data_IF_846220322957
#
_entry.id   IF_846220322957
#
_cell.length_a   1.000
_cell.length_b   1.000
_cell.length_c   1.000
_cell.angle_alpha   90.00
_cell.angle_beta   90.00
_cell.angle_gamma   90.00
#
_symmetry.space_group_name_H-M   'P 1'
#
loop_
_entity.id
_entity.type
_entity.pdbx_description
1 polymer ?
#
# COMPACT_ATOMS: atom_id res chain seq x y z
N UNK A 1 34.69 -12.83 2.36
CA UNK A 1 34.04 -12.42 1.26
C UNK A 1 32.93 -13.54 0.42
N UNK A 2 33.49 -14.97 0.98
CA UNK A 2 32.62 -15.99 0.13
C UNK A 2 31.30 -16.17 0.64
N UNK A 3 31.23 -15.44 2.32
CA UNK A 3 29.26 -16.31 2.95
C UNK A 3 28.53 -14.62 2.13
N UNK A 4 29.06 -13.69 1.59
CA UNK A 4 27.99 -12.72 0.74
C UNK A 4 27.44 -13.22 -0.54
N UNK A 5 28.25 -14.18 -0.98
CA UNK A 5 27.84 -14.53 -2.21
C UNK A 5 27.04 -16.04 -3.00
N UNK A 6 26.89 -16.86 -1.44
CA UNK A 6 25.86 -17.31 -1.50
C UNK A 6 24.68 -17.31 -1.15
N UNK A 7 24.14 -16.12 -0.72
CA UNK A 7 22.98 -15.33 -0.57
C UNK A 7 22.03 -14.75 -1.56
N UNK A 8 23.36 -14.60 -2.12
CA UNK A 8 22.59 -13.85 -4.65
C UNK A 8 22.49 -15.15 -4.99
N UNK A 9 22.83 -15.95 -5.14
CA UNK A 9 22.97 -17.81 -5.99
C UNK A 9 21.66 -18.95 -5.16
N UNK A 10 20.86 -18.50 -4.32
CA UNK A 10 19.60 -18.68 -4.21
C UNK A 10 18.72 -17.72 -5.45
N UNK A 11 18.97 -17.65 -6.35
CA UNK A 11 18.14 -17.18 -7.42
C UNK A 11 16.67 -18.34 -7.67
N UNK A 12 15.95 -18.35 -6.88
CA UNK A 12 14.78 -18.83 -6.85
C UNK A 12 14.59 -19.16 -8.18
N UNK A 13 14.21 -20.79 -8.21
CA UNK A 13 13.52 -21.36 -9.95
C UNK A 13 12.26 -21.37 -9.80
N UNK A 14 11.85 -20.26 -9.65
CA UNK A 14 10.04 -20.03 -10.33
C UNK A 14 10.05 -20.58 -11.34
N UNK A 15 9.51 -21.76 -11.24
CA UNK A 15 8.86 -22.47 -12.75
C UNK A 15 7.56 -21.87 -12.80
N UNK A 16 7.70 -20.85 -13.99
CA UNK A 16 6.41 -20.33 -14.42
C UNK A 16 5.59 -21.64 -15.45
N UNK A 17 5.28 -22.52 -14.68
CA UNK A 17 3.89 -23.63 -15.62
C UNK A 17 2.64 -22.56 -15.41
N UNK A 18 2.21 -22.10 -16.18
CA UNK A 18 0.72 -21.51 -16.94
C UNK A 18 0.17 -22.55 -17.85
N UNK A 19 -0.33 -23.61 -16.36
CA UNK A 19 -1.28 -24.54 -17.07
C UNK A 19 -2.61 -23.41 -17.04
N UNK A 20 -2.77 -22.92 -18.68
CA UNK A 20 -3.76 -22.35 -19.04
C UNK A 20 -5.30 -23.41 -18.77
N UNK A 21 -5.89 -23.31 -17.99
CA UNK A 21 -7.12 -24.14 -18.15
C UNK A 21 -8.28 -23.49 -18.63
N UNK A 22 -8.75 -23.06 -19.86
CA UNK A 22 -9.67 -22.53 -20.27
C UNK A 22 -11.15 -23.57 -20.12
N UNK A 23 -11.26 -23.25 -18.99
CA UNK A 23 -13.32 -23.40 -18.33
C UNK A 23 -13.63 -22.54 -18.14
N UNK A 24 -14.87 -22.22 -18.79
CA UNK A 24 -15.85 -21.49 -18.62
C UNK A 24 -16.22 -21.44 -16.91
N UNK A 25 -15.41 -20.83 -15.95
CA UNK A 25 -16.14 -21.35 -14.45
C UNK A 25 -16.84 -20.18 -14.51
N UNK A 26 -18.22 -19.89 -14.53
CA UNK A 26 -18.86 -19.17 -13.78
C UNK A 26 -18.78 -18.74 -12.07
N UNK A 27 -18.37 -18.03 -11.61
CA UNK A 27 -18.49 -18.14 -9.67
C UNK A 27 -19.65 -18.54 -9.46
N UNK A 28 -21.04 -18.62 -10.27
CA UNK A 28 -21.90 -18.80 -9.98
C UNK A 28 -22.32 -20.39 -9.40
N UNK A 29 -21.44 -21.22 -9.88
CA UNK A 29 -21.75 -22.92 -9.95
C UNK A 29 -20.70 -23.50 -8.52
N UNK A 30 -20.14 -22.70 -7.82
CA UNK A 30 -19.06 -23.42 -6.83
C UNK A 30 -20.11 -23.25 -5.61
N UNK A 31 -21.07 -22.15 -5.19
CA UNK A 31 -21.05 -21.73 -3.90
C UNK A 31 -22.65 -22.52 -3.44
N UNK A 32 -22.62 -23.11 -3.17
CA UNK A 32 -23.86 -24.32 -2.40
C UNK A 32 -24.13 -23.27 -1.05
N UNK A 33 -24.82 -22.36 -0.93
CA UNK A 33 -25.94 -22.14 0.36
C UNK A 33 -25.43 -21.31 0.92
N UNK A 34 -24.06 -21.27 1.53
CA UNK A 34 -23.21 -20.31 2.52
C UNK A 34 -21.97 -19.68 2.47
N UNK A 35 -22.36 -18.68 3.21
CA UNK A 35 -21.03 -17.46 2.91
C UNK A 35 -20.02 -18.28 3.73
N UNK A 36 -19.17 -18.25 2.95
CA UNK A 36 -17.57 -18.53 3.49
C UNK A 36 -16.14 -17.80 2.76
N UNK A 37 -16.92 -17.25 1.80
CA UNK A 37 -16.02 -16.56 1.27
C UNK A 37 -15.27 -15.40 1.01
N UNK A 38 -13.99 -14.69 1.65
CA UNK A 38 -13.35 -13.51 1.99
C UNK A 38 -12.78 -12.95 0.40
N UNK A 39 -13.34 -11.45 0.33
CA UNK A 39 -13.16 -10.46 -0.83
C UNK A 39 -12.00 -9.47 -0.33
N UNK A 40 -11.03 -9.59 -0.98
CA UNK A 40 -9.87 -8.70 -0.29
C UNK A 40 -9.54 -7.65 -1.62
N UNK A 41 -9.99 -6.13 -1.29
CA UNK A 41 -9.45 -5.02 -1.84
C UNK A 41 -8.22 -4.75 -1.34
N UNK A 42 -7.46 -3.69 -2.41
CA UNK A 42 -6.41 -2.81 -1.55
C UNK A 42 -6.22 -1.57 -2.49
N UNK A 43 -5.27 -0.89 -1.77
CA UNK A 43 -5.43 0.57 -2.43
C UNK A 43 -6.11 1.70 -3.81
N UNK A 44 -7.41 1.70 -2.50
CA UNK A 44 -8.34 2.43 -3.33
C UNK A 44 -7.97 4.20 -3.54
N UNK A 45 -7.35 4.64 -2.31
CA UNK A 45 -6.94 5.71 -2.53
C UNK A 45 -8.27 7.01 -2.87
N UNK A 46 -9.06 6.93 -2.16
CA UNK A 46 -10.50 7.93 -1.70
C UNK A 46 -9.74 9.15 -1.52
N UNK A 47 -9.91 10.35 -2.12
CA UNK A 47 -9.26 11.49 -2.32
C UNK A 47 -10.81 12.46 -1.90
N UNK A 48 -10.18 13.76 -1.17
CA UNK A 48 -11.20 14.65 -1.14
C UNK A 48 -11.99 15.51 -2.33
N UNK A 49 -12.85 16.22 -2.27
CA UNK A 49 -13.29 17.29 -3.26
C UNK A 49 -12.50 17.87 -4.27
N UNK A 50 -11.43 18.50 -3.68
CA UNK A 50 -10.50 18.90 -4.46
C UNK A 50 -9.49 17.86 -5.25
N UNK A 51 -9.27 16.96 -4.52
CA UNK A 51 -8.37 15.97 -5.56
C UNK A 51 -9.05 15.47 -6.82
N UNK A 52 -10.61 15.36 -6.27
CA UNK A 52 -11.60 14.75 -7.56
C UNK A 52 -11.55 15.58 -8.57
N UNK A 53 -12.13 17.17 -8.24
CA UNK A 53 -13.04 17.97 -9.09
C UNK A 53 -11.96 18.90 -9.85
N UNK A 54 -10.83 18.72 -9.65
CA UNK A 54 -9.92 19.94 -10.03
C UNK A 54 -10.62 21.28 -10.13
N UNK A 55 -11.47 21.46 -8.95
CA UNK A 55 -11.29 23.47 -8.81
C UNK A 55 -10.77 23.99 -8.54
N UNK A 56 -9.34 23.79 -7.48
CA UNK A 56 -8.17 24.83 -7.56
C UNK A 56 -6.80 24.27 -8.56
N UNK A 57 -6.93 22.98 -8.91
CA UNK A 57 -5.71 22.51 -9.41
C UNK A 57 -6.69 21.50 -10.45
N UNK A 58 -6.02 20.29 -11.42
CA UNK A 58 -6.24 19.29 -12.36
C UNK A 58 -6.68 18.52 -11.32
N UNK A 59 -7.85 17.53 -11.25
CA UNK A 59 -7.68 16.44 -10.85
C UNK A 59 -6.46 15.64 -10.42
N UNK A 60 -6.01 15.62 -9.24
CA UNK A 60 -4.41 15.10 -8.58
C UNK A 60 -5.01 13.89 -7.84
N UNK A 61 -6.25 13.78 -7.76
CA UNK A 61 -6.35 12.12 -7.09
C UNK A 61 -5.91 11.07 -8.02
N UNK A 62 -6.06 9.74 -7.20
CA UNK A 62 -5.82 8.48 -8.11
C UNK A 62 -6.84 7.61 -8.26
N UNK A 63 -8.12 7.96 -7.28
CA UNK A 63 -9.66 7.54 -7.53
C UNK A 63 -10.06 8.31 -8.31
N UNK A 64 -10.46 8.61 -9.51
CA UNK A 64 -11.58 9.91 -9.82
C UNK A 64 -12.61 9.17 -10.75
N UNK A 65 -11.85 8.21 -11.75
CA UNK A 65 -12.71 7.54 -12.94
C UNK A 65 -13.36 6.38 -12.68
N UNK A 66 -12.59 5.70 -11.97
CA UNK A 66 -12.89 4.21 -11.81
C UNK A 66 -13.54 4.35 -10.51
N UNK A 67 -14.34 6.01 -9.49
CA UNK A 67 -15.15 5.57 -8.92
C UNK A 67 -16.59 5.25 -8.60
N UNK A 68 -16.92 5.25 -9.99
CA UNK A 68 -18.72 4.56 -10.19
C UNK A 68 -18.28 3.01 -10.14
N UNK A 69 -17.20 2.43 -10.80
CA UNK A 69 -17.11 1.04 -10.61
C UNK A 69 -16.91 0.53 -9.81
N UNK A 70 -16.06 1.45 -8.85
CA UNK A 70 -15.94 0.51 -6.73
C UNK A 70 -17.23 0.60 -6.44
N UNK A 71 -17.68 1.71 -6.51
CA UNK A 71 -19.51 1.61 -6.01
C UNK A 71 -20.39 0.63 -6.57
N UNK A 72 -20.13 0.20 -7.58
CA UNK A 72 -21.00 -0.82 -8.68
C UNK A 72 -20.09 -2.01 -7.72
N UNK A 73 -18.76 -2.35 -7.61
CA UNK A 73 -18.23 -3.55 -7.66
C UNK A 73 -19.10 -3.82 -5.47
N UNK A 74 -18.94 -2.67 -4.69
CA UNK A 74 -19.03 -2.99 -3.24
C UNK A 74 -20.69 -3.56 -3.27
N UNK A 75 -21.59 -2.92 -4.16
CA UNK A 75 -23.17 -3.25 -4.67
C UNK A 75 -23.26 -4.68 -4.84
N UNK A 76 -22.25 -5.41 -5.73
CA UNK A 76 -22.29 -6.49 -5.87
C UNK A 76 -22.08 -7.43 -5.25
N UNK A 77 -20.99 -7.10 -4.05
CA UNK A 77 -20.76 -7.36 -2.77
C UNK A 77 -22.18 -7.43 -1.93
N UNK A 78 -22.54 -6.70 -1.85
CA UNK A 78 -23.64 -6.38 -0.74
C UNK A 78 -24.69 -7.27 -1.04
N UNK A 79 -25.35 -7.51 -2.29
CA UNK A 79 -26.36 -9.10 -3.04
C UNK A 79 -25.94 -9.74 -3.08
N UNK A 80 -24.29 -9.88 -2.92
CA UNK A 80 -24.33 -11.61 -2.75
C UNK A 80 -24.51 -12.68 -2.00
N UNK A 81 -24.79 -13.68 -2.19
CA UNK A 81 -25.13 -14.91 -0.85
C UNK A 81 -24.43 -15.64 -0.45
N UNK A 82 -22.96 -15.48 -1.06
CA UNK A 82 -22.00 -16.44 -0.86
C UNK A 82 -20.94 -15.62 -0.20
N UNK A 83 -20.67 -14.51 -0.10
CA UNK A 83 -19.39 -13.60 0.57
C UNK A 83 -19.67 -13.57 1.93
N UNK A 84 -18.66 -13.95 2.68
CA UNK A 84 -18.82 -13.70 4.24
C UNK A 84 -18.19 -12.31 4.81
N UNK A 85 -17.18 -12.10 4.43
CA UNK A 85 -16.39 -10.82 4.27
C UNK A 85 -15.80 -10.12 4.05
N UNK A 86 -15.73 -8.66 3.82
CA UNK A 86 -14.42 -7.95 3.04
C UNK A 86 -13.47 -7.74 3.37
N UNK A 87 -12.40 -7.58 2.98
CA UNK A 87 -10.90 -7.14 3.64
C UNK A 87 -10.41 -6.48 2.55
N UNK A 88 -10.39 -4.95 3.65
CA UNK A 88 -9.60 -3.99 3.00
C UNK A 88 -7.81 -3.65 3.39
N UNK A 89 -7.29 -4.25 2.72
CA UNK A 89 -6.19 -4.33 2.98
C UNK A 89 -4.65 -2.87 2.51
N UNK A 90 -5.49 -1.81 3.08
CA UNK A 90 -4.54 -0.75 3.01
C UNK A 90 -5.11 0.31 2.56
N UNK A 91 -4.28 1.88 2.19
CA UNK A 91 -4.78 2.78 1.33
C UNK A 91 -6.05 3.20 1.02
N UNK A 92 -6.70 2.99 2.12
CA UNK A 92 -8.59 3.34 1.72
C UNK A 92 -8.62 4.88 1.40
N UNK A 93 -8.13 5.94 2.35
CA UNK A 93 -7.90 7.31 2.09
C UNK A 93 -7.13 7.58 1.46
N UNK A 94 -6.79 8.66 0.90
CA UNK A 94 -5.44 9.22 0.51
C UNK A 94 -5.09 10.72 1.03
N UNK A 95 -4.25 10.44 2.04
CA UNK A 95 -3.94 11.73 2.87
C UNK A 95 -2.56 12.05 2.20
N UNK A 96 -2.00 11.53 1.50
CA UNK A 96 -0.72 12.20 0.93
C UNK A 96 -0.67 12.75 -0.35
N UNK A 97 -1.57 11.93 -1.42
CA UNK A 97 -1.51 12.79 -2.88
C UNK A 97 -2.21 13.78 -2.65
N UNK A 98 -1.52 14.93 -2.36
CA UNK A 98 -1.40 16.63 -2.29
C UNK A 98 -0.50 17.44 -2.72
N UNK A 99 -0.65 18.59 -4.27
CA UNK A 99 0.14 19.13 -3.76
C UNK A 99 0.85 20.37 -2.87
N UNK A 100 2.27 20.11 -2.86
CA UNK A 100 3.02 20.75 -1.92
C UNK A 100 2.23 21.83 -1.18
N UNK A 101 1.57 22.97 -1.58
CA UNK A 101 1.34 24.16 -1.48
C UNK A 101 -0.50 23.82 -1.10
N UNK A 102 -1.06 22.37 -1.40
CA UNK A 102 -2.24 22.25 -0.77
C UNK A 102 -2.43 21.74 0.53
N UNK A 103 -2.73 22.12 1.30
CA UNK A 103 -3.35 21.80 2.77
C UNK A 103 -4.15 20.76 3.12
N UNK A 104 -4.03 19.29 3.10
CA UNK A 104 -5.35 18.65 3.61
C UNK A 104 -6.29 18.86 4.14
N UNK A 105 -5.94 19.41 5.31
CA UNK A 105 -6.53 19.56 6.94
C UNK A 105 -7.08 20.72 7.12
N UNK A 106 -6.70 21.98 5.96
CA UNK A 106 -7.26 23.29 6.52
C UNK A 106 -6.44 24.26 7.72
N UNK A 107 -7.26 25.85 7.35
CA UNK A 107 -6.74 26.28 8.21
C UNK A 107 -6.79 26.23 9.68
N UNK A 108 -8.20 25.47 10.46
CA UNK A 108 -7.79 25.06 11.81
C UNK A 108 -7.69 23.62 12.20
N UNK A 109 -6.84 23.44 13.51
CA UNK A 109 -6.08 22.22 13.60
C UNK A 109 -7.37 21.44 13.99
N UNK A 110 -7.95 21.79 15.08
CA UNK A 110 -9.46 21.07 15.96
C UNK A 110 -10.17 20.60 15.13
N UNK A 111 -10.76 21.46 14.12
CA UNK A 111 -11.76 20.71 12.94
C UNK A 111 -11.40 20.33 11.96
N UNK A 112 -10.28 19.84 11.42
CA UNK A 112 -9.92 19.70 10.16
C UNK A 112 -9.73 18.41 9.55
N UNK A 113 -9.54 17.41 10.53
CA UNK A 113 -9.50 16.46 10.25
C UNK A 113 -11.11 15.79 9.68
N UNK A 114 -11.84 15.93 10.40
CA UNK A 114 -13.43 15.98 10.26
C UNK A 114 -13.68 16.49 9.09
N UNK A 115 -13.53 17.83 8.71
CA UNK A 115 -13.79 18.38 7.49
C UNK A 115 -13.06 17.98 6.57
N UNK A 116 -11.64 17.13 6.62
CA UNK A 116 -11.03 16.49 4.95
C UNK A 116 -11.89 15.32 5.00
N UNK A 117 -12.34 14.41 6.78
CA UNK A 117 -13.09 13.23 5.82
C UNK A 117 -14.51 13.39 5.53
N UNK A 118 -15.00 14.60 5.94
CA UNK A 118 -16.42 14.66 5.44
C UNK A 118 -16.22 14.99 4.20
N UNK A 119 -15.48 15.91 3.01
CA UNK A 119 -14.93 16.19 1.44
C UNK A 119 -15.03 14.74 1.07
N UNK A 120 -14.28 13.66 2.04
CA UNK A 120 -13.50 12.57 1.33
C UNK A 120 -14.75 11.79 1.08
N UNK A 121 -15.76 11.77 2.20
CA UNK A 121 -17.06 11.23 1.81
C UNK A 121 -18.59 12.23 1.41
N UNK A 122 -18.08 13.13 1.18
CA UNK A 122 -18.70 13.94 -0.16
C UNK A 122 -18.36 13.23 -1.43
N UNK A 123 -17.41 13.61 -1.81
CA UNK A 123 -16.89 13.33 -2.95
C UNK A 123 -16.96 11.67 -3.64
N UNK A 124 -17.10 10.97 -2.43
CA UNK A 124 -17.42 9.53 -3.07
C UNK A 124 -18.47 9.19 -2.01
N UNK A 125 -19.36 10.01 -2.33
CA UNK A 125 -20.64 9.35 -1.86
C UNK A 125 -21.20 8.14 -2.11
N UNK A 126 -21.44 8.15 -3.67
CA UNK A 126 -21.72 6.33 -3.88
C UNK A 126 -21.12 4.93 -3.08
N UNK A 127 -19.36 5.23 -3.55
CA UNK A 127 -18.72 4.68 -2.44
C UNK A 127 -19.09 4.17 -0.82
N UNK A 128 -19.54 5.34 -0.78
CA UNK A 128 -19.14 5.18 1.20
C UNK A 128 -21.18 4.78 1.13
N UNK A 129 -21.97 4.96 0.68
CA UNK A 129 -23.27 4.07 0.62
C UNK A 129 -22.84 2.58 0.12
N UNK A 130 -22.09 2.49 -0.74
CA UNK A 130 -22.29 0.95 -1.24
C UNK A 130 -21.26 -0.05 0.04
N UNK A 131 -20.53 0.49 0.58
CA UNK A 131 -19.91 0.07 2.05
C UNK A 131 -20.84 0.42 3.09
N UNK A 132 -21.83 1.44 3.52
CA UNK A 132 -22.96 0.77 4.23
C UNK A 132 -24.12 -0.56 4.19
N UNK A 133 -24.18 -0.61 2.66
CA UNK A 133 -24.93 -1.60 2.02
C UNK A 133 -24.65 -2.88 2.23
N UNK A 134 -22.73 -3.40 2.15
CA UNK A 134 -22.11 -3.93 2.81
C UNK A 134 -22.64 -4.50 4.05
N UNK A 135 -22.49 -3.90 4.95
CA UNK A 135 -22.91 -4.07 6.08
C UNK A 135 -23.99 -4.02 6.80
N UNK A 136 -25.34 -3.20 5.67
CA UNK A 136 -26.43 -3.72 6.20
C UNK A 136 -27.18 -5.32 5.54
N UNK A 137 -26.36 -5.68 4.56
CA UNK A 137 -26.34 -7.07 4.38
C UNK A 137 -25.89 -7.96 5.17
N UNK A 138 -25.16 -7.84 6.60
CA UNK A 138 -24.80 -8.85 7.27
C UNK A 138 -23.57 -9.07 7.00
N UNK A 139 -22.69 -8.46 5.98
CA UNK A 139 -21.13 -8.82 5.76
C UNK A 139 -20.49 -7.87 6.29
N UNK A 140 -19.08 -8.70 6.95
CA UNK A 140 -18.38 -8.14 7.89
C UNK A 140 -16.93 -7.50 6.99
N UNK A 141 -17.26 -6.22 7.42
CA UNK A 141 -16.06 -5.21 6.87
C UNK A 141 -14.92 -4.81 7.55
N UNK A 142 -13.21 -6.09 7.16
CA UNK A 142 -12.14 -5.23 8.02
C UNK A 142 -11.20 -4.48 7.55
N UNK A 143 -10.15 -3.59 8.09
CA UNK A 143 -9.65 -2.91 7.44
C UNK A 143 -8.44 -2.68 8.29
N UNK A 144 -7.24 -2.88 7.27
CA UNK A 144 -5.80 -2.96 7.85
C UNK A 144 -5.41 -1.42 7.42
N UNK A 145 -4.31 -0.73 8.18
CA UNK A 145 -3.77 0.36 8.07
C UNK A 145 -3.27 0.31 6.33
N UNK A 146 -2.91 1.29 5.70
CA UNK A 146 -1.99 1.58 4.48
C UNK A 146 -0.96 2.40 5.09
N UNK A 147 0.10 2.69 4.27
CA UNK A 147 0.39 3.95 4.21
C UNK A 147 -0.22 5.49 4.13
N UNK A 148 -0.57 5.33 3.11
CA UNK A 148 -1.70 6.56 2.82
C UNK A 148 -2.38 6.74 3.76
N UNK A 149 -2.89 5.73 4.70
CA UNK A 149 -3.99 6.58 5.75
C UNK A 149 -3.72 5.69 7.04
N UNK A 150 -2.32 5.89 7.36
CA UNK A 150 -1.74 5.20 8.67
C UNK A 150 -2.05 5.71 9.98
N UNK A 151 -3.03 6.91 9.52
CA UNK A 151 -3.64 8.34 10.70
C UNK A 151 -5.20 7.51 11.08
N UNK A 152 -5.89 6.57 9.93
CA UNK A 152 -7.19 6.33 10.60
C UNK A 152 -7.39 5.74 12.11
N UNK A 153 -8.35 5.79 12.42
CA UNK A 153 -8.50 5.35 13.60
C UNK A 153 -10.33 4.87 13.87
N UNK A 154 -10.43 4.16 14.78
CA UNK A 154 -11.93 3.61 15.02
C UNK A 154 -13.09 4.59 14.57
N UNK A 155 -13.03 5.84 15.47
CA UNK A 155 -13.77 7.11 15.26
C UNK A 155 -14.06 7.30 13.71
N UNK A 156 -12.87 7.64 12.97
CA UNK A 156 -12.61 8.15 11.51
C UNK A 156 -13.45 7.17 10.37
N UNK A 157 -12.80 5.90 11.13
CA UNK A 157 -13.69 5.04 10.13
C UNK A 157 -14.99 4.71 10.26
N UNK A 158 -15.83 4.89 11.75
CA UNK A 158 -16.85 4.93 12.30
C UNK A 158 -17.66 5.82 11.10
N UNK A 159 -17.16 7.58 10.33
CA UNK A 159 -17.87 8.44 9.79
C UNK A 159 -17.61 8.09 8.16
N UNK A 160 -16.47 7.01 7.55
CA UNK A 160 -16.61 6.41 6.08
C UNK A 160 -18.15 5.48 6.08
N UNK A 161 -17.82 4.73 7.21
CA UNK A 161 -18.88 3.58 6.75
C UNK A 161 -20.24 4.00 7.68
N UNK A 162 -20.21 4.28 8.81
CA UNK A 162 -22.07 4.97 9.29
C UNK A 162 -21.93 3.36 10.79
N UNK A 163 -21.17 2.69 10.55
CA UNK A 163 -21.31 1.37 11.85
C UNK A 163 -19.59 0.88 11.87
N UNK A 164 -19.41 0.27 12.98
CA UNK A 164 -18.24 -0.48 13.65
C UNK A 164 -17.70 -1.15 12.25
N UNK A 165 -16.57 -1.00 11.70
CA UNK A 165 -15.91 -1.53 10.87
C UNK A 165 -14.41 -2.62 11.74
N UNK A 166 -14.22 -3.50 11.29
CA UNK A 166 -13.59 -4.24 12.22
C UNK A 166 -11.85 -4.03 12.19
N UNK A 167 -11.24 -2.85 12.84
CA UNK A 167 -10.11 -2.44 12.54
C UNK A 167 -8.74 -3.88 13.08
N UNK A 168 -8.35 -4.07 12.28
CA UNK A 168 -6.92 -5.06 12.59
C UNK A 168 -5.39 -4.80 12.73
N UNK A 169 -6.14 -4.17 14.30
CA UNK A 169 -4.66 -3.37 14.96
C UNK A 169 -4.67 -4.28 16.28
N UNK A 170 -3.45 -4.75 16.23
CA UNK A 170 -2.86 -6.15 17.20
C UNK A 170 -2.21 -5.05 18.22
N UNK A 171 -2.29 -5.69 19.45
CA UNK A 171 -2.06 -4.98 20.56
C UNK A 171 -0.10 -4.55 20.38
N UNK A 172 0.68 -5.48 19.35
CA UNK A 172 2.20 -5.08 19.39
C UNK A 172 2.38 -4.10 18.09
N UNK A 173 0.97 -4.01 17.18
CA UNK A 173 1.90 -3.14 16.27
C UNK A 173 1.85 -1.75 16.02
N UNK A 174 2.95 -0.99 15.93
CA UNK A 174 3.26 0.09 15.81
C UNK A 174 2.48 0.73 15.09
N UNK A 175 2.05 2.16 15.91
CA UNK A 175 1.07 2.72 15.22
C UNK A 175 0.85 2.86 13.63
N UNK A 176 0.06 3.18 12.98
CA UNK A 176 0.00 2.93 11.22
C UNK A 176 -0.06 1.37 10.54
N UNK A 177 0.06 0.41 11.59
CA UNK A 177 0.03 -0.83 11.06
C UNK A 177 -0.76 -1.98 11.76
N UNK A 178 -1.00 -2.84 10.84
CA UNK A 178 -1.73 -4.05 11.00
C UNK A 178 -2.23 -4.95 10.31
N UNK A 179 -2.42 -6.01 10.67
CA UNK A 179 -3.00 -7.00 10.17
C UNK A 179 -4.37 -7.67 10.13
N UNK A 180 -4.79 -8.22 9.01
CA UNK A 180 -6.00 -9.43 9.57
C UNK A 180 -5.80 -10.56 9.49
N UNK A 181 -6.00 -11.89 9.98
CA UNK A 181 -5.07 -13.07 10.71
C UNK A 181 -6.44 -13.95 10.72
N UNK A 182 -6.97 -14.87 9.35
CA UNK A 182 -8.25 -16.07 10.11
C UNK A 182 -7.59 -16.36 11.15
N UNK A 183 -9.47 -17.12 11.74
CA UNK A 183 -9.52 -17.40 13.18
C UNK A 183 -8.03 -18.81 13.56
N UNK A 184 -8.01 -19.70 11.86
CA UNK A 184 -6.83 -20.73 12.24
C UNK A 184 -5.73 -19.81 11.77
N UNK A 185 -5.05 -19.14 11.54
CA UNK A 185 -4.01 -18.31 11.36
C UNK A 185 -3.49 -18.77 10.54
N UNK A 186 -3.89 -19.31 9.36
CA UNK A 186 -3.09 -19.73 8.01
C UNK A 186 -3.31 -18.77 6.97
N UNK A 187 -4.13 -17.54 7.16
CA UNK A 187 -4.23 -16.70 5.78
C UNK A 187 -3.90 -15.24 7.00
N UNK A 188 -2.94 -14.85 6.33
CA UNK A 188 -2.56 -13.13 6.38
C UNK A 188 -2.90 -12.41 5.76
N UNK A 189 -3.52 -10.99 5.65
CA UNK A 189 -3.53 -10.12 5.06
C UNK A 189 -2.87 -8.51 5.42
N UNK A 190 -1.92 -8.03 5.08
CA UNK A 190 -1.58 -6.62 5.48
C UNK A 190 -1.56 -5.72 4.62
N UNK A 191 -1.33 -4.27 4.09
CA UNK A 191 -0.66 -3.19 3.50
C UNK A 191 0.78 -3.75 2.79
N UNK A 192 1.62 -4.04 3.63
CA UNK A 192 2.95 -4.66 3.12
C UNK A 192 4.17 -3.82 3.42
N UNK A 193 3.56 -1.64 3.93
CA UNK A 193 4.73 -1.02 3.36
C UNK A 193 5.36 -1.07 4.68
N UNK A 194 5.39 -1.63 5.79
CA UNK A 194 6.65 -1.87 6.91
C UNK A 194 7.60 -2.33 6.37
N UNK A 195 7.69 -2.72 5.15
CA UNK A 195 9.12 -3.57 4.73
C UNK A 195 9.63 -2.23 3.93
N UNK A 196 8.88 -1.40 3.21
CA UNK A 196 9.25 -0.28 2.59
C UNK A 196 10.01 1.03 3.29
N UNK A 197 11.11 1.46 2.75
CA UNK A 197 12.26 2.01 3.70
C UNK A 197 11.62 3.86 3.55
N UNK A 198 10.64 3.92 2.60
CA UNK A 198 10.05 5.62 2.37
C UNK A 198 8.62 5.33 2.94
N UNK A 199 8.05 4.18 2.99
CA UNK A 199 6.68 4.39 3.79
C UNK A 199 6.56 3.33 4.82
N UNK A 200 7.25 2.87 5.76
CA UNK A 200 7.16 2.14 6.60
C UNK A 200 6.86 3.49 7.69
N UNK A 201 5.89 3.43 9.22
CA UNK A 201 5.80 3.93 9.66
C UNK A 201 7.39 4.69 10.43
N UNK A 202 7.43 5.99 10.62
CA UNK A 202 8.93 6.77 11.10
C UNK A 202 8.44 7.32 12.52
N UNK A 203 8.76 6.73 13.53
CA UNK A 203 8.14 7.88 14.75
C UNK A 203 9.43 8.07 15.78
N UNK A 204 10.90 7.92 14.87
CA UNK A 204 12.12 8.36 15.14
C UNK A 204 13.23 9.61 14.58
N UNK A 205 12.54 9.47 13.63
CA UNK A 205 13.53 10.55 12.82
C UNK A 205 12.76 12.25 13.13
N UNK A 206 12.00 12.27 13.45
CA UNK A 206 10.78 13.58 14.20
C UNK A 206 10.86 14.07 15.57
N UNK A 207 10.77 12.55 16.18
CA UNK A 207 10.53 12.40 17.55
C UNK A 207 11.07 13.80 18.20
N UNK A 208 12.27 14.65 18.14
CA UNK A 208 12.80 15.52 18.38
C UNK A 208 11.64 16.81 18.39
N UNK A 209 11.22 16.57 16.84
CA UNK A 209 9.97 17.92 16.77
C UNK A 209 8.56 17.61 17.10
N UNK A 210 8.44 16.01 17.04
CA UNK A 210 7.12 15.75 17.20
C UNK A 210 7.18 14.34 17.77
N UNK A 211 6.93 14.04 19.12
CA UNK A 211 6.91 12.79 19.68
C UNK A 211 5.93 11.72 19.32
N UNK A 212 4.63 12.23 18.61
CA UNK A 212 3.95 11.18 17.95
C UNK A 212 4.18 10.97 16.62
N UNK A 213 4.82 11.68 16.18
CA UNK A 213 4.62 12.35 14.70
C UNK A 213 5.12 10.03 13.85
N UNK A 214 4.32 9.79 13.46
CA UNK A 214 4.67 8.45 12.51
C UNK A 214 5.11 8.21 11.02
N UNK A 215 4.79 9.25 10.33
CA UNK A 215 4.72 10.04 9.23
C UNK A 215 6.45 9.43 8.54
N UNK A 216 6.27 8.69 7.41
CA UNK A 216 7.63 8.34 6.66
C UNK A 216 8.19 9.68 5.84
N UNK A 217 9.49 9.29 5.21
CA UNK A 217 9.95 10.59 4.05
C UNK A 217 8.48 10.43 2.77
N UNK A 218 8.07 9.28 2.46
CA UNK A 218 7.19 8.70 1.37
C UNK A 218 6.05 9.95 1.41
N UNK A 219 5.31 10.42 2.82
CA UNK A 219 4.61 11.55 2.72
C UNK A 219 5.02 12.54 1.29
N UNK A 220 5.74 13.45 1.49
CA UNK A 220 6.85 14.24 1.50
C UNK A 220 7.26 14.15 -0.16
N UNK A 221 7.53 12.65 -0.46
CA UNK A 221 7.74 12.21 -1.59
C UNK A 221 6.28 12.13 -2.82
N UNK A 222 5.02 11.86 -2.18
CA UNK A 222 4.34 11.82 -3.01
C UNK A 222 3.52 13.44 -2.95
N UNK A 223 3.19 14.50 -1.65
CA UNK A 223 3.30 15.68 -2.06
C UNK A 223 3.98 16.33 -3.42
N UNK A 224 5.38 15.76 -3.51
CA UNK A 224 6.50 16.51 -4.46
C UNK A 224 5.80 15.96 -5.77
N UNK A 225 5.85 14.85 -5.67
CA UNK A 225 4.85 13.64 -7.17
C UNK A 225 3.54 14.74 -7.07
N UNK A 226 2.87 14.58 -6.58
CA UNK A 226 1.51 15.71 -7.30
C UNK A 226 1.62 16.61 -7.11
N UNK A 227 2.96 17.31 -7.23
CA UNK A 227 2.95 18.94 -7.80
C UNK A 227 3.67 19.26 -9.00
N UNK A 228 3.77 18.23 -9.79
CA UNK A 228 4.97 17.89 -11.15
C UNK A 228 3.03 18.12 -12.01
N UNK A 229 3.23 18.48 -13.30
CA UNK A 229 2.21 18.80 -13.97
C UNK A 229 1.50 17.20 -14.62
N UNK A 230 0.45 17.20 -14.38
CA UNK A 230 0.05 16.07 -14.23
C UNK A 230 -0.27 15.62 -15.40
N UNK A 231 0.20 16.13 -16.90
CA UNK A 231 0.24 15.60 -17.79
C UNK A 231 1.70 15.17 -18.27
N UNK A 232 2.44 15.14 -18.02
CA UNK A 232 4.01 14.36 -18.39
C UNK A 232 3.93 13.35 -17.34
N UNK A 233 4.02 13.04 -16.14
CA UNK A 233 4.74 12.21 -15.01
C UNK A 233 3.64 11.18 -15.08
N UNK A 234 4.05 9.64 -15.59
CA UNK A 234 3.48 8.64 -15.38
C UNK A 234 4.52 8.48 -13.84
N UNK A 235 3.87 7.88 -12.58
CA UNK A 235 4.93 7.81 -11.68
C UNK A 235 5.19 6.02 -11.80
N UNK A 236 5.91 5.88 -12.81
CA UNK A 236 6.56 4.69 -12.66
C UNK A 236 7.79 4.85 -12.35
N UNK A 237 7.64 4.65 -10.61
CA UNK A 237 9.28 4.73 -10.03
C UNK A 237 10.54 3.49 -10.73
N UNK A 238 9.43 2.31 -11.13
CA UNK A 238 10.44 1.35 -11.49
C UNK A 238 10.78 1.02 -12.86
N UNK A 239 11.12 2.09 -13.98
CA UNK A 239 11.09 1.54 -15.38
C UNK A 239 12.20 2.19 -15.87
N UNK A 240 13.01 3.63 -15.05
CA UNK A 240 14.24 4.21 -16.21
C UNK A 240 15.35 4.03 -15.19
N UNK A 241 15.69 3.44 -14.36
CA UNK A 241 16.94 3.15 -13.36
C UNK A 241 17.67 2.27 -14.69
N UNK A 242 18.40 3.09 -15.23
CA UNK A 242 19.83 1.82 -16.26
C UNK A 242 20.40 1.88 -14.93
N UNK A 243 21.11 0.10 -15.25
CA UNK A 243 21.90 -0.80 -14.38
C UNK A 243 22.87 0.03 -14.09
N UNK A 244 23.40 1.16 -14.74
CA UNK A 244 24.54 1.95 -14.44
C UNK A 244 25.20 2.46 -13.28
N UNK A 245 23.61 2.83 -12.50
CA UNK A 245 23.36 3.32 -11.23
C UNK A 245 24.24 2.42 -9.84
N UNK A 246 23.65 1.18 -9.91
CA UNK A 246 23.99 -0.27 -9.12
C UNK A 246 25.60 -0.53 -8.58
N UNK A 247 26.68 0.14 -9.64
CA UNK A 247 27.87 0.04 -9.36
C UNK A 247 28.75 1.21 -8.66
N UNK A 248 28.12 1.44 -8.60
CA UNK A 248 28.57 3.07 -7.37
C UNK A 248 28.00 3.25 -6.00
N UNK A 249 27.25 2.68 -5.68
CA UNK A 249 26.66 2.90 -4.71
C UNK A 249 27.11 2.01 -3.58
N UNK A 250 28.54 2.16 -2.78
CA UNK A 250 28.99 1.39 -1.49
C UNK A 250 27.96 1.36 -0.22
N UNK A 251 27.55 2.76 0.00
CA UNK A 251 27.07 3.14 1.26
C UNK A 251 25.89 3.04 1.14
N UNK A 252 24.87 3.02 2.70
CA UNK A 252 23.54 3.29 2.54
C UNK A 252 23.48 4.72 2.30
N UNK A 253 24.09 5.44 2.44
CA UNK A 253 23.83 7.41 2.60
C UNK A 253 23.38 7.52 1.02
N UNK A 254 24.85 6.86 0.23
CA UNK A 254 24.87 7.26 -0.97
C UNK A 254 23.61 6.72 -2.16
N UNK A 255 22.88 5.55 -1.77
CA UNK A 255 21.67 4.95 -1.89
C UNK A 255 20.25 6.03 -2.10
N UNK A 256 20.26 6.38 -0.48
CA UNK A 256 19.23 7.20 0.08
C UNK A 256 19.50 8.32 -0.55
N UNK A 257 20.80 9.23 -0.87
CA UNK A 257 20.60 10.56 -1.78
C UNK A 257 20.14 9.91 -3.15
N UNK A 258 20.61 8.66 -3.78
CA UNK A 258 20.48 8.77 -5.31
C UNK A 258 18.55 8.48 -5.61
N UNK A 259 18.08 7.63 -4.50
CA UNK A 259 16.71 7.27 -4.44
C UNK A 259 15.87 8.94 -4.28
N UNK A 260 16.43 9.73 -3.55
CA UNK A 260 16.10 11.56 -3.80
C UNK A 260 16.19 11.80 -5.01
N UNK A 261 17.22 11.84 -5.43
CA UNK A 261 17.96 12.74 -6.90
C UNK A 261 16.90 11.62 -8.16
N UNK A 262 16.83 10.47 -7.99
CA UNK A 262 15.76 9.91 -8.73
C UNK A 262 14.65 10.39 -8.20
N UNK A 263 13.88 10.54 -7.51
CA UNK A 263 12.80 11.14 -7.43
C UNK A 263 12.35 12.52 -7.86
N UNK A 264 13.49 13.38 -7.99
CA UNK A 264 13.93 15.27 -7.83
C UNK A 264 13.80 14.88 -9.51
N UNK A 265 14.61 13.99 -10.18
CA UNK A 265 15.02 14.19 -11.63
C UNK A 265 13.97 14.01 -12.38
N UNK A 266 13.39 12.77 -12.11
CA UNK A 266 11.87 12.46 -12.93
C UNK A 266 11.10 13.45 -13.18
N UNK A 267 11.10 14.95 -12.60
CA UNK A 267 10.68 15.76 -12.70
C UNK A 267 10.93 16.78 -13.76
N UNK A 268 9.51 17.16 -14.95
CA UNK A 268 9.63 18.12 -15.62
C UNK A 268 10.14 19.58 -15.41
N UNK A 269 10.09 19.90 -14.17
CA UNK A 269 10.20 20.81 -13.57
C UNK A 269 11.55 20.89 -12.64
N UNK A 270 12.63 20.86 -12.62
CA UNK A 270 13.63 20.66 -11.76
C UNK A 270 12.86 21.50 -10.83
N UNK A 271 12.71 21.70 -9.33
CA UNK A 271 12.78 22.72 -8.38
C UNK A 271 13.81 23.57 -8.23
N UNK A 272 13.47 24.96 -9.05
CA UNK A 272 14.89 25.72 -8.90
C UNK A 272 15.45 25.91 -7.73
N UNK A 273 16.91 26.27 -7.94
CA UNK A 273 17.38 26.22 -6.68
C UNK A 273 17.00 27.66 -6.03
N UNK A 274 16.63 28.50 -6.61
CA UNK A 274 15.73 29.74 -6.12
C UNK A 274 14.63 29.84 -5.54
N UNK A 275 13.80 28.41 -5.45
CA UNK A 275 12.48 28.06 -4.74
C UNK A 275 13.19 26.92 -3.46
N UNK A 276 14.26 26.15 -3.76
CA UNK A 276 14.64 25.02 -2.33
C UNK A 276 14.73 25.67 -0.79
N UNK A 277 15.04 26.97 -1.19
CA UNK A 277 14.76 27.79 0.49
C UNK A 277 13.65 28.17 1.03
N UNK A 278 12.58 28.22 -0.33
CA UNK A 278 10.88 28.85 -0.16
C UNK A 278 10.58 27.60 1.15
N UNK A 279 9.43 28.46 2.10
CA UNK A 279 8.64 27.70 2.64
C UNK A 279 6.90 27.67 2.06
N UNK A 280 6.95 25.98 1.14
CA UNK A 280 6.06 26.61 0.35
C UNK A 280 5.59 24.45 0.70
N UNK A 281 6.33 23.74 1.82
CA UNK A 281 5.86 22.32 1.91
C UNK A 281 5.42 22.55 3.02
N UNK A 282 3.56 22.24 3.15
CA UNK A 282 2.65 22.49 4.47
C UNK A 282 2.71 20.58 4.65
N UNK A 283 2.93 20.45 6.13
CA UNK A 283 2.56 19.39 6.82
C UNK A 283 2.14 19.68 7.79
N UNK A 284 1.05 20.67 8.14
CA UNK A 284 -0.27 20.62 8.60
C UNK A 284 -0.76 19.00 9.43
N UNK A 285 -0.95 18.39 8.41
CA UNK A 285 -1.69 16.93 8.50
C UNK A 285 -1.21 15.97 9.43
N UNK A 286 0.24 15.94 9.35
CA UNK A 286 1.22 14.64 9.77
C UNK A 286 1.87 15.06 11.10
N UNK A 287 2.19 16.50 11.21
CA UNK A 287 2.94 16.48 12.50
C UNK A 287 2.18 17.60 13.32
N UNK A 288 1.69 17.46 14.56
CA UNK A 288 0.95 17.77 15.71
C UNK A 288 1.44 19.80 15.91
N UNK A 289 2.32 20.03 15.32
CA UNK A 289 2.98 21.05 15.22
C UNK A 289 3.40 21.59 13.65
N UNK A 290 1.68 22.57 13.07
CA UNK A 290 1.90 22.55 12.02
C UNK A 290 2.77 23.42 11.37
N UNK A 291 3.39 23.17 10.13
CA UNK A 291 4.72 23.83 9.65
C UNK A 291 4.58 24.55 7.95
N UNK A 292 5.10 25.56 7.48
CA UNK A 292 5.82 25.67 6.23
C UNK A 292 7.32 25.11 6.55
N UNK A 293 7.78 24.18 5.30
CA UNK A 293 8.92 23.93 5.62
C UNK A 293 9.80 23.94 4.02
N UNK A 294 10.39 24.15 4.10
CA UNK A 294 11.50 23.90 2.36
C UNK A 294 11.98 22.62 2.28
N UNK A 295 12.00 23.07 0.71
CA UNK A 295 12.87 21.38 0.27
C UNK A 295 14.12 20.72 1.03
N UNK A 296 14.75 22.25 1.47
CA UNK A 296 16.13 22.20 1.90
C UNK A 296 16.41 21.69 3.79
N UNK A 297 14.66 21.80 4.12
CA UNK A 297 14.22 21.37 5.43
C UNK A 297 13.99 19.92 5.76
N UNK A 298 14.15 19.15 4.57
CA UNK A 298 13.37 17.66 4.38
C UNK A 298 14.09 16.77 3.44
N UNK A 299 14.95 17.27 2.38
CA UNK A 299 15.46 16.65 1.35
C UNK A 299 17.33 17.03 1.96
N UNK A 300 18.06 15.60 2.18
CA UNK A 300 19.50 15.81 1.89
C UNK A 300 20.38 16.50 0.93
N UNK A 301 21.07 17.39 1.38
CA UNK A 301 21.95 18.24 0.80
C UNK A 301 22.40 17.46 -0.31
N UNK A 302 22.39 17.79 -1.78
CA UNK A 302 23.82 17.58 -2.54
C UNK A 302 24.64 18.29 -3.04
N UNK A 303 24.67 19.18 -2.35
CA UNK A 303 26.12 19.86 -2.54
C UNK A 303 26.73 20.28 -1.22
N UNK A 304 28.27 20.53 -0.93
CA UNK A 304 29.14 20.57 -0.11
C UNK A 304 29.06 19.44 1.38
N UNK A 305 29.40 19.40 2.34
CA UNK A 305 29.87 19.53 2.92
C UNK A 305 28.73 18.62 4.09
N UNK A 306 27.65 18.83 3.87
CA UNK A 306 26.41 18.82 4.97
C UNK A 306 25.80 17.64 3.94
N UNK A 307 25.58 16.69 4.45
CA UNK A 307 25.29 15.24 4.20
C UNK A 307 23.75 15.28 4.74
N UNK A 308 22.77 16.13 5.85
CA UNK A 308 22.16 15.50 5.86
C UNK A 308 21.04 16.77 5.89
N UNK A 309 19.24 16.38 6.10
CA UNK A 309 18.58 17.53 5.68
C UNK A 309 18.23 18.31 7.20
N UNK A 310 18.52 19.89 6.95
CA UNK A 310 18.08 20.41 8.11
C UNK A 310 17.31 20.78 9.19
N UNK A 311 16.00 20.02 9.19
CA UNK A 311 15.12 19.92 10.11
C UNK A 311 14.31 18.51 10.38
N UNK A 312 13.59 18.06 8.97
CA UNK A 312 12.81 16.63 8.98
C UNK A 312 13.51 15.42 8.88
N UNK A 313 13.09 14.56 9.04
CA UNK A 313 13.86 13.29 8.76
C UNK A 313 15.25 13.28 8.56
N UNK A 314 16.42 14.12 9.69
CA UNK A 314 18.16 13.67 10.13
C UNK A 314 17.85 12.31 10.62
N UNK A 315 19.27 11.55 10.19
CA UNK A 315 19.42 10.86 10.60
C UNK A 315 18.56 9.22 9.99
N UNK A 316 17.41 9.87 9.04
CA UNK A 316 17.11 8.76 8.58
C UNK A 316 17.49 7.26 8.02
N UNK A 317 18.72 7.88 7.47
CA UNK A 317 19.77 6.92 6.58
C UNK A 317 20.92 6.51 7.26
N UNK A 318 21.04 6.26 9.01
CA UNK A 318 21.68 5.83 9.42
C UNK A 318 21.27 4.32 9.78
N UNK A 319 21.89 2.97 9.55
CA UNK A 319 21.44 2.03 9.79
C UNK A 319 21.01 2.00 11.31
N UNK A 320 21.82 2.50 12.00
CA UNK A 320 21.04 2.21 13.57
C UNK A 320 19.44 2.86 13.63
N UNK A 321 19.39 3.91 13.00
CA UNK A 321 17.95 4.79 13.29
C UNK A 321 16.99 3.44 12.60
N UNK A 322 16.95 2.96 11.39
CA UNK A 322 16.50 2.20 10.12
C UNK A 322 16.07 1.19 10.95
N UNK A 323 17.42 0.11 12.27
CA UNK A 323 17.63 -1.09 12.66
C UNK A 323 15.96 -0.72 13.87
N UNK A 324 16.22 0.32 14.54
CA UNK A 324 15.40 0.36 15.08
C UNK A 324 13.63 0.88 14.84
N UNK A 325 13.83 1.70 13.87
CA UNK A 325 12.70 1.77 13.29
C UNK A 325 12.04 0.47 13.17
N UNK A 326 12.62 -0.59 12.06
CA UNK A 326 11.82 -2.41 12.16
C UNK A 326 11.55 -2.53 13.39
N UNK A 327 12.54 -2.41 14.52
CA UNK A 327 12.40 -3.07 15.55
C UNK A 327 10.80 -2.99 16.25
N UNK A 328 10.36 -1.25 16.46
CA UNK A 328 9.47 -0.71 16.49
C UNK A 328 7.92 -1.34 15.58
N UNK A 329 8.38 -1.36 14.22
CA UNK A 329 7.38 -1.95 13.24
C UNK A 329 7.33 -3.40 13.07
N UNK A 330 8.06 -3.96 14.22
CA UNK A 330 8.12 -5.59 14.15
C UNK A 330 8.48 -5.86 13.07
N UNK A 331 9.08 -5.86 12.02
CA UNK A 331 9.56 -6.24 10.85
C UNK A 331 10.12 -7.76 11.24
N UNK A 332 9.96 -8.71 10.59
CA UNK A 332 10.24 -10.45 11.17
C UNK A 332 11.82 -10.38 11.16
N UNK A 333 12.38 -10.25 9.93
CA UNK A 333 13.78 -10.16 9.56
C UNK A 333 14.34 -8.95 9.39
N UNK A 334 15.32 -8.03 9.94
CA UNK A 334 15.49 -6.89 9.45
C UNK A 334 16.18 -6.89 8.13
N UNK A 335 15.65 -5.68 7.17
CA UNK A 335 16.37 -5.44 6.05
C UNK A 335 17.14 -4.49 6.22
N UNK A 336 19.07 -4.93 5.89
CA UNK A 336 19.35 -3.49 5.02
C UNK A 336 18.56 -2.13 4.61
N UNK A 337 19.44 -1.08 4.76
CA UNK A 337 18.32 0.16 4.34
C UNK A 337 18.25 -0.27 2.36
N UNK A 338 19.11 -0.53 1.96
CA UNK A 338 19.24 -1.31 0.35
C UNK A 338 17.81 -2.06 -0.01
N UNK A 339 18.24 -3.25 0.87
CA UNK A 339 16.91 -4.01 0.59
C UNK A 339 15.60 -3.22 0.73
N UNK A 340 15.30 -2.19 1.36
CA UNK A 340 14.44 -1.64 2.05
C UNK A 340 13.65 -0.35 1.05
N UNK A 341 14.68 -0.19 0.58
CA UNK A 341 14.92 0.92 -0.46
C UNK A 341 14.24 0.13 -1.73
N UNK A 342 14.87 -1.05 -2.01
CA UNK A 342 14.62 -1.73 -3.18
C UNK A 342 13.46 -2.36 -3.14
N UNK A 343 12.60 -2.83 -2.32
CA UNK A 343 10.87 -2.99 -1.90
C UNK A 343 10.16 -1.57 -2.58
N UNK A 344 10.85 -0.85 -2.36
CA UNK A 344 9.54 0.53 -2.57
C UNK A 344 10.10 1.01 -3.46
N UNK A 345 10.71 0.95 -4.38
CA UNK A 345 11.45 0.42 -6.34
C UNK A 345 10.85 -0.57 -6.96
N UNK A 346 11.07 -1.89 -6.61
CA UNK A 346 10.97 -2.78 -7.50
C UNK A 346 9.75 -3.54 -7.12
N UNK A 347 8.26 -3.64 -7.85
CA UNK A 347 7.12 -4.43 -7.35
C UNK A 347 7.32 -6.00 -6.82
N UNK A 348 8.62 -6.74 -7.90
CA UNK A 348 8.93 -7.94 -8.00
C UNK A 348 9.83 -8.12 -6.55
N UNK A 349 10.70 -7.35 -6.18
CA UNK A 349 11.62 -7.46 -5.30
C UNK A 349 10.46 -7.32 -3.70
N UNK A 350 9.92 -6.17 -3.66
CA UNK A 350 8.61 -6.57 -2.70
C UNK A 350 8.12 -7.44 -2.46
N UNK A 351 7.33 -8.12 -3.73
CA UNK A 351 6.78 -9.22 -3.59
C UNK A 351 7.98 -10.49 -2.95
N UNK A 352 9.17 -10.50 -3.06
CA UNK A 352 10.29 -11.98 -2.89
C UNK A 352 10.69 -11.41 -1.39
N UNK A 353 10.45 -9.89 -1.45
CA UNK A 353 11.01 -9.83 -0.04
C UNK A 353 9.68 -10.58 1.22
N UNK A 354 8.86 -9.74 0.79
CA UNK A 354 7.50 -10.33 1.49
C UNK A 354 7.55 -11.57 1.79
N UNK A 355 7.68 -12.14 0.55
CA UNK A 355 7.92 -14.24 0.48
C UNK A 355 8.83 -14.74 1.75
N UNK A 356 9.76 -13.89 1.78
CA UNK A 356 10.96 -14.62 2.60
C UNK A 356 10.51 -13.90 3.77
N UNK A 357 9.91 -12.91 4.01
CA UNK A 357 9.91 -12.31 5.65
C UNK A 357 8.62 -13.07 6.42
N UNK A 358 7.50 -13.36 5.28
CA UNK A 358 6.60 -14.30 5.92
C UNK A 358 5.80 -15.76 6.04
N UNK A 359 6.49 -16.65 5.02
CA UNK A 359 6.05 -16.74 4.22
C UNK A 359 7.32 -18.27 4.04
N UNK A 360 8.57 -18.37 4.14
CA UNK A 360 9.82 -18.88 4.32
C UNK A 360 10.19 -19.20 5.26
N UNK A 361 9.98 -18.75 6.39
CA UNK A 361 10.39 -18.75 7.87
C UNK A 361 9.68 -20.21 8.67
N UNK A 362 10.79 -21.02 9.10
CA UNK A 362 10.27 -22.49 9.20
C UNK A 362 9.00 -22.46 10.70
N UNK A 363 9.16 -21.21 11.28
CA UNK A 363 8.25 -20.72 12.37
C UNK A 363 6.69 -20.22 11.89
N UNK A 364 7.23 -20.61 10.66
CA UNK A 364 5.74 -19.34 10.17
C UNK A 364 4.48 -20.63 9.53
N UNK A 365 3.58 -20.17 10.03
CA UNK A 365 2.13 -20.99 10.15
C UNK A 365 1.55 -20.47 9.04
N UNK A 366 1.68 -19.07 8.63
CA UNK A 366 0.71 -18.85 7.10
C UNK A 366 1.11 -19.58 5.87
N UNK A 367 -0.21 -20.02 5.50
CA UNK A 367 0.04 -20.52 3.79
C UNK A 367 -0.31 -19.83 2.63
N UNK A 368 -1.00 -18.42 3.39
CA UNK A 368 -1.66 -17.72 2.26
C UNK A 368 -1.08 -15.98 2.76
N UNK A 369 -0.18 -15.52 2.23
CA UNK A 369 -0.07 -13.99 2.48
C UNK A 369 -0.79 -12.77 1.54
N UNK A 370 -1.37 -12.45 1.74
CA UNK A 370 -2.26 -11.24 1.09
C UNK A 370 -1.30 -9.73 0.88
N UNK A 371 -1.06 -9.25 0.44
CA UNK A 371 -0.63 -8.01 0.15
C UNK A 371 -1.38 -6.55 -1.10
N UNK A 372 -0.97 -5.71 -0.55
CA UNK A 372 -0.78 -4.39 -1.52
C UNK A 372 -0.16 -3.83 -1.79
N UNK A 373 -0.26 -1.84 -1.51
CA UNK A 373 1.29 -1.63 -1.37
C UNK A 373 1.82 -1.04 -3.14
N UNK A 374 1.70 -2.31 -3.78
CA UNK A 374 2.64 -1.94 -5.24
C UNK A 374 1.73 -1.78 -6.37
N UNK A 375 0.34 -1.81 -5.94
CA UNK A 375 -0.64 -1.68 -7.02
C UNK A 375 -0.09 -2.80 -8.24
N UNK A 376 0.45 -3.24 -7.86
CA UNK A 376 0.34 -4.64 -9.13
C UNK A 376 0.00 -5.51 -8.35
N UNK A 377 -0.87 -5.63 -9.29
CA UNK A 377 -1.71 -7.89 -8.86
C UNK A 377 -1.09 -8.79 -9.12
N UNK A 378 -0.85 -9.79 -8.26
CA UNK A 378 0.23 -10.93 -8.88
C UNK A 378 -0.97 -11.75 -7.76
N UNK A 379 -0.48 -13.11 -8.20
CA UNK A 379 -0.80 -14.50 -7.47
C UNK A 379 0.32 -15.55 -7.84
N UNK A 380 1.09 -16.09 -6.52
CA UNK A 380 2.43 -16.54 -6.96
C UNK A 380 2.17 -18.04 -6.15
N UNK A 381 2.43 -19.26 -6.19
CA UNK A 381 2.88 -20.45 -5.35
C UNK A 381 4.28 -19.86 -4.91
N UNK A 382 4.03 -20.46 -4.01
CA UNK A 382 5.43 -20.90 -3.29
C UNK A 382 5.36 -22.17 -2.75
N UNK A 383 6.62 -22.87 -3.50
CA UNK A 383 6.45 -24.52 -3.36
C UNK A 383 8.14 -24.60 -3.43
N UNK A 384 8.37 -25.95 -2.24
CA UNK A 384 9.13 -26.48 -2.19
C UNK A 384 8.70 -28.54 -2.01
N UNK A 385 10.06 -29.23 -1.54
CA UNK A 385 9.63 -30.27 -1.13
C UNK A 385 8.49 -30.60 0.01
N UNK A 386 8.45 -29.67 1.00
CA UNK A 386 7.76 -29.48 2.37
C UNK A 386 6.95 -28.74 2.17
N UNK A 387 6.58 -28.16 1.68
CA UNK A 387 5.21 -26.85 1.79
C UNK A 387 5.12 -26.43 0.89
N UNK A 388 3.79 -25.95 0.41
CA UNK A 388 2.89 -25.24 -0.89
C UNK A 388 2.32 -23.90 -0.16
N UNK A 389 2.82 -22.83 -0.45
CA UNK A 389 2.18 -21.77 0.27
C UNK A 389 1.61 -20.54 -0.71
N UNK A 390 0.93 -19.79 -0.97
CA UNK A 390 0.40 -18.88 -1.61
C UNK A 390 0.62 -17.71 -1.42
N UNK A 391 1.25 -16.25 -2.65
CA UNK A 391 1.32 -15.17 -2.16
C UNK A 391 0.74 -14.72 -3.04
N UNK A 392 0.05 -13.67 -2.38
CA UNK A 392 -1.14 -12.72 -3.42
C UNK A 392 -0.80 -10.91 -3.47
N UNK A 393 -0.70 -10.56 -4.19
CA UNK A 393 -0.55 -8.68 -4.59
C UNK A 393 -2.45 -8.26 -5.09
N UNK A 394 -3.34 -7.53 -4.00
CA UNK A 394 -4.59 -7.19 -4.71
C UNK A 394 -4.72 -6.22 -5.39
N UNK A 395 -3.66 -5.42 -6.19
CA UNK A 395 -3.44 -4.47 -6.93
C UNK A 395 -4.17 -3.47 -6.53
N UNK A 396 -4.78 -2.75 -7.20
CA UNK A 396 -5.30 -1.55 -6.90
C UNK A 396 -6.79 -1.02 -7.56
N UNK A 397 -7.58 0.21 -7.13
CA UNK A 397 -8.62 0.52 -8.08
C UNK A 397 -8.34 2.04 -8.08
N UNK A 398 -6.95 2.60 -8.47
CA UNK A 398 -6.60 4.05 -8.80
C UNK A 398 -6.97 3.61 -10.35
N UNK A 399 -6.80 4.89 -10.54
CA UNK A 399 -7.41 5.23 -11.56
C UNK A 399 -6.16 4.54 -13.10
N UNK A 400 -6.61 3.75 -14.51
CA UNK A 400 -6.31 3.42 -14.67
C UNK A 400 -4.80 4.32 -15.58
N UNK A 401 -4.82 5.67 -15.76
CA UNK A 401 -3.49 6.38 -16.17
C UNK A 401 -3.10 6.39 -15.47
N UNK A 402 -2.97 5.88 -14.07
CA UNK A 402 -1.70 5.72 -13.00
C UNK A 402 -1.01 4.80 -12.83
N UNK A 403 -1.20 3.77 -13.60
CA UNK A 403 -1.08 2.27 -13.66
C UNK A 403 0.05 2.01 -15.16
N UNK A 404 0.87 1.48 -15.38
CA UNK A 404 1.75 0.98 -16.39
C UNK A 404 0.43 0.10 -17.31
N UNK A 405 0.37 0.36 -18.76
CA UNK A 405 -0.69 -0.02 -19.96
C UNK A 405 -0.58 -1.55 -19.28
N UNK A 406 0.08 -2.42 -19.39
CA UNK A 406 -0.16 -3.75 -18.81
C UNK A 406 -0.79 -4.22 -17.28
N UNK A 407 -0.37 -3.48 -16.64
CA UNK A 407 -0.93 -4.09 -15.27
C UNK A 407 -2.50 -3.53 -15.08
N UNK A 408 -3.46 -4.61 -14.83
CA UNK A 408 -4.74 -4.38 -14.57
C UNK A 408 -5.04 -3.34 -13.60
N UNK A 409 -6.09 -3.03 -13.53
CA UNK A 409 -6.61 -2.11 -13.01
C UNK A 409 -8.08 -2.89 -12.09
N UNK A 410 -8.46 -2.07 -11.02
CA UNK A 410 -9.62 -2.43 -10.45
C UNK A 410 -9.71 -4.39 -10.11
N UNK A 411 -8.82 -4.50 -9.09
CA UNK A 411 -8.10 -5.86 -9.47
C UNK A 411 -8.93 -6.49 -7.93
N UNK A 412 -9.67 -7.43 -7.16
CA UNK A 412 -9.32 -7.68 -6.06
C UNK A 412 -9.40 -9.74 -6.23
N UNK A 413 -8.80 -10.22 -4.96
CA UNK A 413 -9.24 -11.33 -4.58
C UNK A 413 -10.32 -12.23 -3.85
N UNK A 414 -10.25 -13.23 -4.24
CA UNK A 414 -11.64 -13.75 -3.39
C UNK A 414 -10.61 -15.01 -3.12
N UNK A 415 -11.03 -15.18 -1.93
CA UNK A 415 -10.72 -16.61 -1.03
C UNK A 415 -11.76 -17.74 -0.46
N UNK A 416 -11.56 -18.85 -1.23
CA UNK A 416 -12.99 -19.48 -0.53
C UNK A 416 -12.45 -20.99 0.07
N UNK A 417 -12.41 -20.76 1.08
CA UNK A 417 -12.29 -22.38 1.70
C UNK A 417 -13.22 -23.37 0.82
N UNK A 418 -12.58 -24.55 1.17
CA UNK A 418 -13.27 -26.32 0.65
C UNK A 418 -14.39 -25.86 2.24
N UNK A 419 -15.39 -27.12 1.79
CA UNK A 419 -16.56 -27.82 2.60
C UNK A 419 -15.79 -27.93 3.82
N UNK A 420 -14.62 -28.71 3.76
CA UNK A 420 -14.13 -29.17 5.13
C UNK A 420 -12.95 -28.89 5.41
N UNK A 421 -12.95 -27.51 4.85
CA UNK A 421 -11.68 -26.40 5.72
C UNK A 421 -10.22 -27.21 5.32
N UNK A 422 -10.07 -28.21 4.27
CA UNK A 422 -8.58 -28.79 3.81
C UNK A 422 -7.91 -28.21 2.83
N UNK A 423 -8.84 -27.56 1.89
CA UNK A 423 -8.30 -26.70 0.52
C UNK A 423 -8.94 -25.19 0.86
N UNK A 424 -8.40 -24.89 0.48
CA UNK A 424 -8.38 -23.72 0.40
C UNK A 424 -8.16 -22.64 -1.16
N UNK A 425 -8.78 -22.14 -2.27
CA UNK A 425 -8.57 -21.74 -3.30
C UNK A 425 -8.77 -20.05 -3.04
N UNK A 426 -7.60 -19.72 -4.00
CA UNK A 426 -7.22 -18.42 -3.98
C UNK A 426 -7.51 -17.50 -5.49
N UNK A 427 -8.40 -16.89 -5.88
CA UNK A 427 -8.81 -16.25 -7.42
C UNK A 427 -7.83 -14.79 -7.05
N UNK A 428 -7.53 -14.68 -8.08
CA UNK A 428 -6.60 -12.80 -8.59
C UNK A 428 -7.97 -12.98 -9.85
N UNK A 429 -8.71 -11.76 -9.88
CA UNK A 429 -9.54 -10.89 -10.52
C UNK A 429 -9.47 -9.73 -11.30
N UNK A 430 -10.02 -9.40 -12.48
CA UNK A 430 -9.72 -7.91 -12.69
C UNK A 430 -12.03 -7.62 -12.88
N UNK A 431 -12.07 -7.12 -12.30
CA UNK A 431 -13.54 -6.34 -11.99
C UNK A 431 -14.17 -6.00 -13.90
N UNK A 432 -15.41 -6.68 -14.24
CA UNK A 432 -15.91 -6.04 -15.37
C UNK A 432 -17.47 -6.04 -15.30
N UNK A 433 -18.03 -4.79 -14.33
CA UNK A 433 -18.92 -4.48 -14.42
C UNK A 433 -19.73 -5.15 -13.65
N UNK A 434 -20.17 -6.81 -13.32
CA UNK A 434 -20.77 -6.89 -12.06
C UNK A 434 -19.67 -8.50 -11.87
N UNK A 435 -19.88 -9.18 -10.59
CA UNK A 435 -18.75 -10.19 -9.98
C UNK A 435 -18.64 -11.61 -11.01
N UNK A 436 -19.93 -11.73 -11.14
CA UNK A 436 -19.93 -12.98 -11.99
C UNK A 436 -19.19 -12.77 -13.57
N UNK A 437 -19.63 -11.39 -13.71
CA UNK A 437 -18.85 -11.37 -15.53
C UNK A 437 -16.95 -10.83 -15.02
N UNK A 438 -16.23 -10.74 -13.69
CA UNK A 438 -15.25 -10.64 -13.87
C UNK A 438 -13.97 -11.42 -14.13
N UNK A 439 -13.28 -11.04 -15.11
CA UNK A 439 -11.93 -11.84 -15.79
C UNK A 439 -11.36 -12.20 -14.58
N UNK A 440 -11.09 -13.78 -14.35
CA UNK A 440 -9.93 -14.29 -13.72
C UNK A 440 -8.64 -14.45 -14.56
N UNK A 441 -8.16 -13.66 -13.71
CA UNK A 441 -6.57 -13.16 -14.05
C UNK A 441 -5.69 -15.28 -13.88
N UNK A 442 -5.69 -15.43 -12.53
CA UNK A 442 -5.14 -16.19 -12.14
C UNK A 442 -5.76 -17.26 -10.63
N UNK A 443 -5.65 -18.19 -10.65
CA UNK A 443 -6.25 -19.08 -9.50
C UNK A 443 -5.22 -19.87 -8.72
N UNK A 444 -4.80 -20.63 -7.46
CA UNK A 444 -4.93 -21.10 -7.22
C UNK A 444 -4.90 -21.96 -6.00
N UNK A 445 -4.69 -23.29 -5.28
CA UNK A 445 -5.51 -23.94 -4.18
C UNK A 445 -4.37 -24.24 -3.38
N UNK A 446 -4.85 -24.06 -2.12
CA UNK A 446 -3.74 -24.56 -0.98
C UNK A 446 -4.63 -25.77 -0.51
N UNK A 447 -3.52 -26.84 -0.43
CA UNK A 447 -3.40 -28.30 0.36
C UNK A 447 -3.19 -28.03 1.36
N UNK A 448 -4.07 -29.16 2.66
CA UNK A 448 -3.52 -28.80 4.14
C UNK A 448 -4.35 -27.68 4.42
N UNK A 449 -5.06 -27.73 4.58
CA UNK A 449 -5.45 -25.75 5.05
C UNK A 449 -6.10 -26.24 6.78
N UNK A 450 -5.95 -27.62 7.05
CA UNK A 450 -6.41 -27.67 8.54
C UNK A 450 -5.10 -27.68 8.96
N UNK A 451 -5.43 -27.44 9.99
CA UNK A 451 -4.26 -27.57 11.67
C UNK A 451 -5.04 -28.95 12.21
#
# INVERSE_FOLDING_TARGET
>A
MEKTLLKLSFAIFVLLFGCSFHGDFTLSNTFENRRNATVVISDIHMGDERACSGTIHKPYGWLVENRKELANFLNCIASSEWIKELVIAGDLVDEWVAPVNVRVWGDNIEDNENTFLDSVCRANENIVKAFRNIKNAGIEIYYTPGNHDMLLNQEKLNRIFGTDVITCKNQNDAAGLGFYLTQNGLTRIEHGHRLDFFNAPDCISNAGINENSIIPPGFIVSKIASSSDLNKSRMSFGYNVGTKWFDALYRDYDLYLAAWKLILYNKPNSIDEKDWNKKIIHTDDLIQRPGLYSYSDIIPTFWGNFKDSRVLYKDTYKTSEWNLRQEINNVPIKLSIREALFTGVFPSYFDDTAIAEYLLPQTSRQKILIMGHTHFPVLKIVQNSEYRKIYANAGSWIDKKWLDKKTPDKTFIVITPDETDKTCRVDLYQFNGTIENSVLINTVVAEDFQL
#
